data_IF_531517413416
#
_entry.id   IF_531517413416
#
_cell.length_a   1.000
_cell.length_b   1.000
_cell.length_c   1.000
_cell.angle_alpha   90.00
_cell.angle_beta   90.00
_cell.angle_gamma   90.00
#
_symmetry.space_group_name_H-M   'P 1'
#
loop_
_entity.id
_entity.type
_entity.pdbx_description
1 polymer ?
#
# COMPACT_ATOMS: atom_id res chain seq x y z
N UNK A 1 29.92 23.05 -12.13
CA UNK A 1 29.10 21.23 -13.16
C UNK A 1 29.44 20.40 -11.79
N UNK A 2 28.38 19.67 -11.43
CA UNK A 2 28.19 18.62 -10.69
C UNK A 2 29.03 17.56 -10.57
N UNK A 3 29.89 17.06 -10.44
CA UNK A 3 31.20 15.93 -10.53
C UNK A 3 30.21 14.70 -10.48
N UNK A 4 30.53 13.54 -11.14
CA UNK A 4 30.09 12.45 -11.04
C UNK A 4 30.37 11.89 -9.74
N UNK A 5 29.77 10.75 -8.94
CA UNK A 5 30.44 10.12 -8.03
C UNK A 5 31.70 9.38 -8.36
N UNK A 6 32.94 9.30 -7.80
CA UNK A 6 33.84 8.12 -8.23
C UNK A 6 33.61 6.67 -9.31
N UNK A 7 32.37 5.99 -7.84
CA UNK A 7 32.14 4.74 -7.86
C UNK A 7 30.94 4.86 -7.45
N UNK A 8 30.29 3.75 -8.13
CA UNK A 8 28.09 3.81 -8.52
C UNK A 8 28.40 2.34 -8.32
N UNK A 9 27.32 1.57 -7.38
CA UNK A 9 26.57 0.40 -7.43
C UNK A 9 25.58 0.18 -8.26
N UNK A 10 25.57 -0.48 -8.69
CA UNK A 10 24.18 -0.30 -9.76
C UNK A 10 23.07 -0.82 -8.52
N UNK A 11 21.58 -0.02 -9.50
CA UNK A 11 20.59 -0.04 -8.58
C UNK A 11 20.27 -1.98 -8.60
N UNK A 12 19.33 -2.49 -7.71
CA UNK A 12 18.66 -3.34 -7.57
C UNK A 12 17.26 -3.30 -8.01
N UNK A 13 16.48 -4.40 -8.76
CA UNK A 13 15.46 -4.27 -9.55
C UNK A 13 14.35 -4.09 -7.82
N UNK A 14 13.26 -3.17 -8.49
CA UNK A 14 12.26 -2.68 -7.37
C UNK A 14 13.29 -2.08 -6.00
N UNK A 15 14.46 -1.72 -5.88
CA UNK A 15 15.29 -0.93 -5.02
C UNK A 15 14.77 0.12 -4.43
N UNK A 16 14.42 0.19 -3.43
CA UNK A 16 13.95 1.83 -2.59
C UNK A 16 15.16 3.27 -2.80
N UNK A 17 14.75 3.82 -3.14
CA UNK A 17 15.71 5.19 -3.40
C UNK A 17 16.97 5.29 -2.21
N UNK A 18 15.75 5.43 -1.02
CA UNK A 18 16.93 5.61 0.08
C UNK A 18 17.61 4.63 0.70
N UNK A 19 17.29 2.82 0.24
CA UNK A 19 17.72 1.83 -0.14
C UNK A 19 19.57 2.44 -0.95
N UNK A 20 18.88 2.30 -1.60
CA UNK A 20 20.32 2.41 -2.85
C UNK A 20 21.24 3.73 -2.26
N UNK A 21 21.09 5.18 -1.93
CA UNK A 21 21.39 6.01 -1.82
C UNK A 21 22.65 5.40 -0.05
N UNK A 22 21.64 4.68 0.85
CA UNK A 22 22.45 3.98 2.14
C UNK A 22 23.76 2.96 1.70
N UNK A 23 23.09 2.43 0.49
CA UNK A 23 24.11 1.50 -0.02
C UNK A 23 25.77 2.04 -0.54
N UNK A 24 25.35 3.29 -1.22
CA UNK A 24 26.06 4.39 -1.61
C UNK A 24 26.83 4.33 -0.78
N UNK A 25 26.38 5.57 0.48
CA UNK A 25 26.38 6.05 1.70
C UNK A 25 27.43 5.67 2.62
N UNK A 26 27.27 4.01 2.77
CA UNK A 26 28.24 2.93 3.14
C UNK A 26 29.17 2.72 2.58
N UNK A 27 29.35 2.27 1.53
CA UNK A 27 30.66 2.60 0.64
C UNK A 27 31.65 3.38 0.56
N UNK A 28 31.54 4.72 0.83
CA UNK A 28 31.74 5.82 0.70
C UNK A 28 32.25 6.48 2.44
N UNK A 29 31.54 5.36 3.66
CA UNK A 29 31.53 6.06 4.94
C UNK A 29 30.88 7.21 5.18
N UNK A 30 30.06 7.83 4.44
CA UNK A 30 29.23 8.94 5.08
C UNK A 30 27.85 8.88 5.42
N UNK A 31 27.42 9.71 6.30
CA UNK A 31 25.92 9.87 6.55
C UNK A 31 24.59 9.57 5.40
N UNK A 32 24.27 8.66 5.34
CA UNK A 32 23.19 8.64 4.25
C UNK A 32 22.34 10.03 3.18
N UNK A 33 22.17 10.83 4.45
CA UNK A 33 21.33 12.02 4.27
C UNK A 33 22.14 12.82 4.31
N UNK A 34 23.36 13.03 4.13
CA UNK A 34 25.26 13.56 3.92
C UNK A 34 25.15 13.53 2.53
N UNK A 35 25.05 12.44 2.10
CA UNK A 35 24.88 11.52 0.67
C UNK A 35 24.03 12.29 -0.40
N UNK A 36 22.55 11.82 0.22
CA UNK A 36 21.54 12.92 -0.76
C UNK A 36 22.17 14.00 -0.65
N UNK A 37 22.33 15.16 0.42
CA UNK A 37 22.04 16.30 0.25
C UNK A 37 23.25 16.88 -0.22
N UNK A 38 24.07 15.98 -0.99
CA UNK A 38 25.58 16.64 -1.69
C UNK A 38 24.76 16.19 -2.84
N UNK A 39 23.57 15.81 -3.29
CA UNK A 39 23.07 16.13 -4.87
C UNK A 39 21.73 16.82 -4.48
N UNK A 40 21.58 17.02 -3.51
CA UNK A 40 20.05 17.81 -3.37
C UNK A 40 19.76 18.42 -2.01
N UNK A 41 20.77 19.82 -2.19
CA UNK A 41 21.01 20.39 -0.59
C UNK A 41 19.42 20.77 0.16
N UNK A 42 18.59 20.69 -0.21
CA UNK A 42 17.17 20.94 0.28
C UNK A 42 16.64 19.52 0.36
N UNK A 43 17.17 18.82 0.48
CA UNK A 43 16.68 17.41 1.00
C UNK A 43 16.62 17.64 2.99
N UNK A 44 15.35 17.27 3.20
CA UNK A 44 15.06 17.15 4.50
C UNK A 44 15.13 16.00 5.14
N UNK A 45 15.09 14.38 4.12
CA UNK A 45 14.95 13.17 4.58
C UNK A 45 15.06 12.45 3.50
N UNK A 46 15.67 11.43 3.78
CA UNK A 46 15.58 9.98 2.65
C UNK A 46 13.80 9.96 2.86
N UNK A 47 13.52 9.94 3.98
CA UNK A 47 12.00 9.32 3.33
C UNK A 47 11.03 10.18 2.76
N UNK A 48 11.22 11.47 2.46
CA UNK A 48 10.45 12.39 2.11
C UNK A 48 11.06 12.33 0.20
N UNK A 49 12.14 12.27 -0.10
CA UNK A 49 12.72 11.65 -1.51
C UNK A 49 12.23 10.21 -1.86
N UNK A 50 12.22 9.09 -0.82
CA UNK A 50 10.99 8.25 -1.56
C UNK A 50 9.66 8.32 -1.69
N UNK A 51 9.32 9.28 -1.41
CA UNK A 51 7.94 9.58 -1.72
C UNK A 51 7.87 10.48 -3.07
N UNK A 52 8.48 11.37 -2.49
CA UNK A 52 8.34 12.49 -4.03
C UNK A 52 9.94 13.11 -4.10
N UNK A 53 10.28 13.17 -5.50
CA UNK A 53 10.94 13.94 -5.93
C UNK A 53 10.32 14.63 -7.01
N UNK A 54 10.68 15.79 -7.27
CA UNK A 54 10.71 16.88 -8.48
C UNK A 54 11.15 16.58 -9.54
N UNK A 55 10.96 17.13 -11.26
CA UNK A 55 11.80 16.51 -12.03
C UNK A 55 13.42 17.13 -12.02
N UNK A 56 13.36 18.25 -11.83
CA UNK A 56 14.82 18.42 -11.42
C UNK A 56 15.49 18.02 -10.66
N UNK A 57 14.84 17.19 -9.50
CA UNK A 57 15.45 16.53 -8.48
C UNK A 57 16.26 15.14 -9.00
N UNK A 58 15.34 14.49 -9.70
CA UNK A 58 15.47 13.46 -10.34
C UNK A 58 16.57 13.46 -11.29
N UNK A 59 16.59 14.98 -12.08
CA UNK A 59 17.72 15.07 -13.09
C UNK A 59 19.08 15.19 -12.65
N UNK A 60 18.93 16.00 -11.52
CA UNK A 60 20.29 16.19 -10.45
C UNK A 60 20.86 14.69 -9.78
N UNK A 61 19.95 14.23 -9.56
CA UNK A 61 20.28 12.86 -8.71
C UNK A 61 20.91 11.50 -9.90
N UNK A 62 19.98 12.01 -10.82
CA UNK A 62 20.49 10.74 -12.31
C UNK A 62 21.92 11.15 -12.51
N UNK A 63 22.09 12.44 -12.69
CA UNK A 63 23.39 13.31 -13.70
C UNK A 63 24.50 12.59 -12.29
N UNK A 64 24.13 13.08 -11.30
CA UNK A 64 25.23 12.64 -10.35
C UNK A 64 25.74 10.87 -9.99
N UNK A 65 24.70 10.51 -9.74
CA UNK A 65 24.98 8.57 -9.75
C UNK A 65 25.04 8.31 -11.20
N UNK A 66 25.10 8.89 -12.78
CA UNK A 66 24.91 8.57 -13.85
C UNK A 66 24.30 7.14 -14.25
N UNK A 67 23.14 7.51 -13.75
CA UNK A 67 21.60 6.94 -14.04
C UNK A 67 21.09 7.59 -14.70
N UNK A 68 19.67 6.81 -15.41
CA UNK A 68 18.83 7.96 -16.08
C UNK A 68 17.72 7.96 -15.07
N UNK A 69 17.33 9.35 -15.33
CA UNK A 69 16.21 9.96 -14.43
C UNK A 69 15.06 9.14 -14.20
N UNK A 70 15.00 8.07 -15.15
CA UNK A 70 13.29 7.65 -14.79
C UNK A 70 14.03 6.07 -14.48
N UNK A 71 15.31 5.71 -13.82
CA UNK A 71 15.44 4.79 -13.04
C UNK A 71 15.73 5.04 -11.71
N UNK A 72 16.09 6.21 -10.97
CA UNK A 72 15.60 6.89 -9.72
C UNK A 72 14.04 7.24 -9.61
N UNK A 73 13.66 7.90 -10.86
CA UNK A 73 12.07 7.60 -10.48
C UNK A 73 11.06 6.36 -9.59
N UNK A 74 11.75 5.10 -10.70
CA UNK A 74 11.04 3.60 -10.25
C UNK A 74 11.01 3.52 -8.80
N UNK A 75 12.38 4.28 -8.74
CA UNK A 75 12.75 3.71 -7.08
C UNK A 75 12.05 4.72 -5.72
N UNK A 76 11.07 5.60 -6.32
CA UNK A 76 10.83 6.19 -5.91
C UNK A 76 8.82 5.48 -5.25
N UNK A 77 8.13 6.01 -4.88
CA UNK A 77 6.65 6.46 -4.92
C UNK A 77 6.17 7.57 -5.86
N UNK A 78 7.10 8.51 -5.83
CA UNK A 78 6.22 9.20 -6.73
C UNK A 78 5.07 8.78 -7.84
N UNK A 79 4.85 7.99 -8.36
CA UNK A 79 4.02 7.42 -9.24
C UNK A 79 2.77 6.74 -8.57
N UNK A 80 3.30 6.30 -7.30
CA UNK A 80 1.92 5.89 -6.55
C UNK A 80 0.94 7.30 -6.17
N UNK A 81 -0.63 6.36 -6.66
CA UNK A 81 -1.89 7.47 -6.57
C UNK A 81 -1.73 8.02 -4.94
N UNK A 82 -2.26 9.54 -5.08
CA UNK A 82 -2.53 9.94 -3.59
C UNK A 82 -3.24 9.33 -2.47
N UNK A 83 -4.59 8.65 -2.93
CA UNK A 83 -5.48 7.91 -2.26
C UNK A 83 -4.85 6.85 -1.08
N UNK A 84 -3.91 5.88 -2.36
CA UNK A 84 -2.56 4.99 -1.52
C UNK A 84 -1.87 5.23 -0.76
N UNK A 85 -0.73 6.32 -0.62
CA UNK A 85 0.11 6.81 0.39
C UNK A 85 -0.22 6.38 1.56
N UNK A 86 -1.65 5.86 2.03
CA UNK A 86 -1.39 5.76 2.93
C UNK A 86 -1.52 4.27 3.33
N UNK A 87 -1.32 3.44 2.61
CA UNK A 87 -0.57 2.01 2.51
C UNK A 87 0.57 1.54 1.86
N UNK A 88 1.53 3.13 2.22
CA UNK A 88 2.81 2.79 2.23
C UNK A 88 3.53 2.96 3.61
N UNK A 89 4.06 1.45 4.40
CA UNK A 89 4.80 1.94 5.42
C UNK A 89 5.62 2.25 5.91
N UNK A 90 6.06 2.83 6.72
CA UNK A 90 7.20 3.73 7.15
C UNK A 90 8.37 2.85 7.15
N UNK A 91 8.32 1.30 7.48
CA UNK A 91 9.60 0.72 7.35
C UNK A 91 8.78 -0.90 6.85
N UNK A 92 10.15 -1.60 5.81
CA UNK A 92 9.86 -2.77 5.38
C UNK A 92 8.93 -3.46 6.49
N UNK A 93 7.51 -3.90 5.94
CA UNK A 93 6.46 -5.02 6.73
C UNK A 93 6.69 -6.25 6.52
N UNK A 94 7.75 -6.55 4.88
CA UNK A 94 7.50 -8.12 4.32
C UNK A 94 8.46 -7.86 3.39
N UNK A 95 8.81 -9.40 3.14
CA UNK A 95 10.05 -9.82 2.31
C UNK A 95 10.00 -10.65 1.56
N UNK A 96 10.70 -10.72 0.33
CA UNK A 96 10.29 -12.02 -0.42
C UNK A 96 11.83 -12.97 -0.22
N UNK A 97 11.48 -14.20 -0.33
CA UNK A 97 12.80 -14.99 0.14
C UNK A 97 13.26 -15.44 -1.39
N UNK A 98 13.37 -15.32 -2.23
CA UNK A 98 13.81 -15.61 -3.17
C UNK A 98 14.58 -14.26 -3.91
N UNK A 99 14.14 -12.90 -4.00
CA UNK A 99 14.34 -11.43 -4.52
C UNK A 99 15.02 -11.19 -2.92
N UNK A 100 15.03 -11.16 -2.06
CA UNK A 100 15.77 -10.75 -1.02
C UNK A 100 16.98 -11.20 -1.03
N UNK A 101 18.08 -10.38 -1.56
CA UNK A 101 19.21 -11.14 -2.14
C UNK A 101 20.26 -10.68 -0.46
N UNK A 102 20.25 -11.71 0.44
CA UNK A 102 20.95 -11.35 1.11
C UNK A 102 22.79 -11.82 1.74
N UNK A 103 23.14 -11.47 0.60
CA UNK A 103 24.60 -11.45 0.21
C UNK A 103 25.40 -9.61 0.22
N UNK A 104 24.94 -8.81 0.29
CA UNK A 104 25.44 -7.25 0.18
C UNK A 104 25.20 -6.28 1.10
N UNK A 105 25.75 -6.10 2.41
CA UNK A 105 25.83 -5.13 3.28
C UNK A 105 25.69 -3.86 2.80
N UNK A 106 24.92 -2.97 3.01
CA UNK A 106 23.36 -3.01 3.29
C UNK A 106 22.57 -3.79 2.72
N UNK A 107 21.88 -4.80 2.92
CA UNK A 107 20.94 -5.43 2.15
C UNK A 107 20.34 -4.39 1.45
N UNK A 108 19.57 -4.59 0.15
CA UNK A 108 18.96 -4.13 -0.48
C UNK A 108 17.08 -3.73 -0.14
N UNK A 109 16.57 -2.60 0.68
CA UNK A 109 15.53 -2.50 0.55
C UNK A 109 14.63 -2.41 -0.35
N UNK A 110 13.38 -3.56 -1.30
CA UNK A 110 12.72 -3.31 -2.24
C UNK A 110 11.48 -2.42 -2.29
N UNK A 111 11.14 -1.62 -2.95
CA UNK A 111 9.98 -0.57 -2.63
C UNK A 111 8.76 -1.94 -2.03
N UNK A 112 8.50 -2.73 -2.76
CA UNK A 112 7.57 -3.56 -2.41
C UNK A 112 7.51 -3.71 -1.05
N UNK A 113 8.15 -4.35 -0.47
CA UNK A 113 8.44 -4.62 0.84
C UNK A 113 7.45 -3.40 2.18
N UNK A 114 7.68 -2.23 1.61
CA UNK A 114 6.57 -1.29 2.28
C UNK A 114 4.95 -1.13 1.68
N UNK A 115 4.91 -1.49 0.60
CA UNK A 115 3.24 -1.72 0.15
C UNK A 115 2.59 -2.49 0.94
N UNK A 116 1.47 -1.87 1.15
CA UNK A 116 0.91 -2.79 2.31
C UNK A 116 -0.65 -3.46 1.99
N UNK A 117 -0.77 -3.27 0.23
CA UNK A 117 -1.48 -3.95 -0.11
C UNK A 117 -0.92 -5.55 -1.06
N UNK A 118 0.23 -5.59 -0.88
CA UNK A 118 1.05 -6.58 -1.55
C UNK A 118 1.32 -8.03 -0.36
N UNK A 119 0.69 -8.82 -1.35
CA UNK A 119 0.95 -10.79 -0.29
C UNK A 119 1.89 -11.28 -1.37
N UNK A 120 1.63 -10.74 -2.75
CA UNK A 120 2.99 -11.42 -3.73
C UNK A 120 3.91 -10.51 -3.75
N UNK A 121 4.76 -11.06 -4.26
CA UNK A 121 6.24 -10.10 -4.59
C UNK A 121 6.09 -9.58 -6.17
N UNK A 122 6.21 -8.53 -6.62
CA UNK A 122 6.14 -8.11 -7.78
C UNK A 122 7.04 -8.50 -8.78
N UNK A 123 8.24 -9.43 -8.77
CA UNK A 123 8.99 -9.64 -9.14
C UNK A 123 9.28 -11.63 -9.45
N UNK A 124 8.97 -12.05 -9.02
CA UNK A 124 8.60 -13.76 -8.72
C UNK A 124 7.43 -14.07 -8.51
N UNK A 125 6.63 -13.50 -8.56
CA UNK A 125 4.80 -13.58 -8.29
C UNK A 125 4.84 -14.44 -6.64
N UNK A 126 5.65 -15.15 -6.00
CA UNK A 126 5.72 -16.20 -4.95
C UNK A 126 5.05 -15.12 -3.79
N UNK A 127 4.82 -15.55 -2.68
CA UNK A 127 3.92 -15.40 -1.52
C UNK A 127 5.28 -14.72 -0.84
N UNK A 128 5.04 -13.43 -0.51
CA UNK A 128 5.38 -12.72 0.48
C UNK A 128 5.58 -13.45 2.13
N UNK A 129 6.34 -13.18 2.84
CA UNK A 129 6.64 -13.28 4.28
C UNK A 129 7.09 -12.07 5.54
N UNK A 130 6.20 -12.36 6.37
CA UNK A 130 6.28 -11.38 7.41
C UNK A 130 8.15 -10.85 7.99
N UNK A 131 7.82 -9.88 7.84
CA UNK A 131 9.60 -9.24 8.46
C UNK A 131 9.82 -9.44 9.76
N UNK A 132 8.69 -9.58 10.60
CA UNK A 132 8.85 -9.71 11.82
C UNK A 132 8.11 -11.64 12.37
N UNK A 133 9.01 -12.24 12.42
CA UNK A 133 9.54 -13.90 12.65
C UNK A 133 8.35 -14.95 13.05
N UNK A 134 7.37 -13.96 13.15
CA UNK A 134 5.81 -14.87 13.18
C UNK A 134 5.43 -14.84 11.74
N UNK A 135 6.06 -16.34 11.53
CA UNK A 135 5.74 -17.53 10.23
C UNK A 135 4.06 -17.63 10.40
N UNK A 136 3.43 -17.32 10.24
CA UNK A 136 1.72 -17.62 10.73
C UNK A 136 1.30 -17.60 9.42
N UNK A 137 0.97 -18.21 9.09
CA UNK A 137 0.25 -19.23 7.50
C UNK A 137 -1.29 -18.04 7.92
N UNK A 138 -1.98 -17.62 6.47
CA UNK A 138 -2.79 -16.57 6.47
C UNK A 138 -4.23 -17.84 7.27
N UNK A 139 -4.95 -17.34 7.77
CA UNK A 139 -6.22 -18.32 8.26
C UNK A 139 -7.57 -17.87 6.80
N UNK A 140 -6.48 -17.36 6.12
CA UNK A 140 -7.83 -16.78 4.73
C UNK A 140 -7.67 -17.07 3.31
N UNK A 141 -7.15 -18.43 3.70
CA UNK A 141 -6.73 -19.57 2.64
C UNK A 141 -8.02 -19.54 1.38
N UNK A 142 -9.03 -19.67 2.06
CA UNK A 142 -10.36 -20.00 1.40
C UNK A 142 -10.12 -18.86 0.41
N UNK A 143 -10.42 -17.45 0.87
CA UNK A 143 -9.95 -16.26 -0.05
C UNK A 143 -8.73 -15.95 -0.80
N UNK A 144 -8.21 -17.10 -0.91
CA UNK A 144 -6.76 -16.16 -1.92
C UNK A 144 -7.49 -16.00 -3.41
N UNK A 145 -7.64 -16.38 -3.99
CA UNK A 145 -8.63 -15.97 -5.26
C UNK A 145 -8.75 -14.75 -5.78
N UNK A 146 -9.18 -14.48 -4.47
CA UNK A 146 -10.31 -13.30 -4.63
C UNK A 146 -9.15 -12.20 -3.91
N UNK A 147 -8.46 -12.95 -2.90
CA UNK A 147 -6.98 -11.51 -2.35
C UNK A 147 -5.73 -11.31 -3.41
N UNK A 148 -5.72 -12.28 -4.78
CA UNK A 148 -4.87 -12.23 -5.71
C UNK A 148 -5.38 -11.27 -6.50
N UNK A 149 -6.90 -10.77 -6.91
CA UNK A 149 -7.78 -10.34 -7.47
C UNK A 149 -7.71 -8.74 -6.68
N UNK A 150 -7.85 -8.74 -5.39
CA UNK A 150 -8.09 -7.20 -4.48
C UNK A 150 -6.72 -6.29 -4.51
N UNK A 151 -5.27 -7.99 -4.75
CA UNK A 151 -4.07 -7.24 -4.44
C UNK A 151 -3.91 -6.29 -6.14
N UNK A 152 -4.31 -6.79 -6.75
CA UNK A 152 -4.26 -6.43 -8.81
C UNK A 152 -4.79 -5.11 -8.91
N UNK A 153 -6.22 -4.90 -8.07
CA UNK A 153 -7.03 -3.95 -8.37
C UNK A 153 -6.59 -2.75 -7.43
N UNK A 154 -5.48 -3.11 -6.17
CA UNK A 154 -5.38 -1.96 -5.44
C UNK A 154 -3.92 -1.75 -6.22
N UNK A 155 -3.04 -2.41 -6.53
CA UNK A 155 -1.98 -2.05 -7.74
C UNK A 155 -1.78 -1.56 -8.74
N UNK A 156 -3.18 -1.61 -9.60
CA UNK A 156 -3.58 -1.27 -10.82
C UNK A 156 -3.58 0.25 -10.23
N UNK A 157 -4.86 0.43 -9.21
CA UNK A 157 -4.80 1.97 -8.87
C UNK A 157 -3.73 3.09 -8.47
N UNK A 158 -2.75 2.33 -7.66
CA UNK A 158 -1.74 2.42 -7.12
C UNK A 158 -0.63 2.91 -8.01
N UNK A 159 -0.36 2.39 -8.64
CA UNK A 159 1.10 2.38 -9.42
C UNK A 159 0.61 3.03 -10.84
N UNK A 160 -0.64 2.30 -11.79
CA UNK A 160 -0.93 3.16 -12.85
C UNK A 160 -1.97 3.87 -12.83
N UNK A 161 -2.52 4.52 -11.66
CA UNK A 161 -3.69 4.94 -11.75
C UNK A 161 -5.04 4.71 -12.69
N UNK A 162 -5.09 3.04 -12.61
CA UNK A 162 -5.96 2.45 -13.65
C UNK A 162 -6.86 2.13 -12.55
N UNK A 163 -8.32 3.40 -12.44
CA UNK A 163 -9.26 2.85 -11.66
C UNK A 163 -10.63 1.93 -12.55
N UNK A 164 -11.28 1.07 -11.26
CA UNK A 164 -12.93 0.74 -11.64
C UNK A 164 -13.93 1.92 -11.72
N UNK A 165 -14.68 1.53 -11.37
CA UNK A 165 -15.97 2.01 -11.43
C UNK A 165 -15.77 3.01 -9.60
N UNK A 166 -14.82 2.65 -8.91
CA UNK A 166 -14.86 3.49 -7.69
C UNK A 166 -13.18 3.41 -7.33
N UNK A 167 -12.74 3.65 -6.20
CA UNK A 167 -11.05 3.41 -5.78
C UNK A 167 -11.23 2.59 -4.42
N UNK A 168 -10.36 1.33 -5.36
CA UNK A 168 -10.30 0.04 -4.09
C UNK A 168 -9.84 0.48 -3.27
N UNK A 169 -8.58 1.84 -3.18
CA UNK A 169 -7.92 2.14 -1.95
C UNK A 169 -9.36 2.60 -1.08
N UNK A 170 -10.37 3.12 -1.48
CA UNK A 170 -11.09 4.12 -0.22
C UNK A 170 -12.14 2.90 -0.23
N UNK A 171 -12.43 1.59 -1.02
CA UNK A 171 -13.07 0.51 -0.72
C UNK A 171 -12.59 0.14 0.92
N UNK A 172 -10.90 -0.31 0.80
CA UNK A 172 -10.48 -1.15 1.18
C UNK A 172 -10.65 -0.09 2.72
N UNK A 173 -10.81 1.28 3.15
CA UNK A 173 -10.67 2.05 3.96
C UNK A 173 -12.12 1.82 4.49
N UNK A 174 -12.91 1.97 3.35
CA UNK A 174 -14.59 1.70 4.20
C UNK A 174 -14.53 0.50 5.00
N UNK A 175 -13.97 -0.73 4.34
CA UNK A 175 -13.76 -1.90 5.28
C UNK A 175 -13.29 -1.66 6.56
N UNK A 176 -12.22 -1.09 6.91
CA UNK A 176 -11.98 -0.97 8.04
C UNK A 176 -12.72 -0.02 9.22
N UNK A 177 -13.79 0.37 8.97
CA UNK A 177 -14.71 1.02 9.38
C UNK A 177 -15.37 0.13 10.85
N UNK A 178 -15.13 0.61 11.50
CA UNK A 178 -16.03 0.06 13.00
C UNK A 178 -17.51 0.08 12.53
N UNK A 179 -17.84 -1.28 12.43
CA UNK A 179 -19.65 -2.05 12.60
C UNK A 179 -20.00 -2.31 13.64
N UNK A 180 -21.45 -2.81 13.80
CA UNK A 180 -22.07 -3.12 15.01
C UNK A 180 -22.63 -4.18 14.66
N UNK A 181 -22.49 -5.00 15.69
CA UNK A 181 -23.03 -6.39 15.67
C UNK A 181 -24.48 -6.84 16.22
N UNK A 182 -25.05 -7.82 15.58
CA UNK A 182 -26.68 -7.49 16.45
C UNK A 182 -26.30 -9.53 17.10
N UNK A 183 -26.65 -9.39 18.73
CA UNK A 183 -26.67 -8.63 19.46
C UNK A 183 -25.91 -7.70 20.00
N UNK A 184 -25.65 -6.36 20.79
CA UNK A 184 -24.31 -5.33 20.34
C UNK A 184 -23.72 -6.24 21.50
N UNK A 185 -22.30 -6.43 21.31
CA UNK A 185 -21.41 -6.46 22.12
C UNK A 185 -20.86 -5.74 22.99
N UNK A 186 -20.37 -5.95 24.30
CA UNK A 186 -19.82 -5.00 25.11
C UNK A 186 -18.96 -3.49 24.45
N UNK A 187 -18.90 -2.62 24.79
CA UNK A 187 -18.11 -1.96 24.88
C UNK A 187 -16.72 -2.39 24.12
N UNK A 188 -15.88 -2.66 25.42
CA UNK A 188 -14.70 -3.45 25.45
C UNK A 188 -14.27 -3.89 24.04
N UNK A 189 -15.07 -4.68 23.46
CA UNK A 189 -14.90 -5.69 22.20
C UNK A 189 -15.28 -5.05 20.82
N UNK A 190 -16.06 -3.31 20.90
CA UNK A 190 -16.23 -2.97 19.84
C UNK A 190 -15.10 -2.79 18.17
N UNK A 191 -13.78 -2.67 19.60
CA UNK A 191 -12.74 -2.87 18.68
C UNK A 191 -12.48 -3.92 17.64
N UNK A 192 -13.37 -5.21 17.68
CA UNK A 192 -12.69 -6.67 17.00
C UNK A 192 -13.52 -6.18 15.68
N UNK A 193 -14.87 -5.23 16.12
CA UNK A 193 -15.36 -5.34 14.32
C UNK A 193 -15.32 -4.28 13.38
N UNK A 194 -15.26 -4.94 12.13
CA UNK A 194 -15.16 -4.04 11.36
C UNK A 194 -16.12 -4.25 9.71
N UNK A 195 -16.46 -3.48 9.33
CA UNK A 195 -17.67 -3.51 7.98
C UNK A 195 -16.90 -4.78 7.17
N UNK A 196 -15.67 -4.92 6.67
CA UNK A 196 -14.79 -5.90 6.58
C UNK A 196 -15.43 -7.61 7.25
N UNK A 197 -15.79 -8.35 8.50
CA UNK A 197 -15.96 -9.25 8.66
C UNK A 197 -17.64 -9.34 8.23
N UNK A 198 -17.60 -8.27 7.70
CA UNK A 198 -19.80 -8.64 7.43
C UNK A 198 -19.42 -9.46 5.79
N UNK A 199 -18.25 -9.35 5.24
CA UNK A 199 -17.96 -10.26 3.63
C UNK A 199 -17.23 -10.97 4.06
N UNK A 200 -16.42 -10.97 5.27
CA UNK A 200 -15.62 -12.30 5.23
C UNK A 200 -15.64 -12.23 7.04
N UNK A 201 -16.84 -13.71 6.65
CA UNK A 201 -17.75 -14.09 7.91
C UNK A 201 -16.38 -14.21 9.38
N UNK A 202 -15.44 -14.99 9.14
CA UNK A 202 -14.28 -15.56 9.65
C UNK A 202 -12.92 -14.46 10.54
N UNK A 203 -13.70 -13.26 9.55
CA UNK A 203 -12.85 -12.42 10.34
C UNK A 203 -12.75 -12.23 11.79
N UNK A 204 -13.87 -12.07 12.10
CA UNK A 204 -14.18 -11.87 13.92
C UNK A 204 -13.68 -12.44 14.93
N UNK A 205 -13.51 -13.73 14.40
CA UNK A 205 -13.63 -15.21 15.20
C UNK A 205 -11.67 -14.75 14.76
N UNK A 206 -11.13 -15.16 13.90
CA UNK A 206 -9.83 -14.94 14.14
C UNK A 206 -9.23 -13.51 14.87
N UNK A 207 -9.55 -12.55 14.95
CA UNK A 207 -9.53 -10.97 15.59
C UNK A 207 -9.44 -11.76 17.08
N UNK A 208 -10.41 -12.28 17.57
CA UNK A 208 -11.04 -12.79 18.62
C UNK A 208 -9.80 -13.98 19.61
N UNK A 209 -9.50 -14.38 18.73
CA UNK A 209 -8.74 -15.42 19.03
C UNK A 209 -7.35 -15.09 18.89
N UNK A 210 -6.55 -13.83 18.10
CA UNK A 210 -5.40 -13.45 18.27
C UNK A 210 -5.07 -12.39 18.85
N UNK A 211 -6.56 -11.76 19.79
CA UNK A 211 -6.67 -10.64 20.47
C UNK A 211 -6.08 -9.49 19.74
N UNK A 212 -5.63 -9.37 18.22
CA UNK A 212 -5.04 -8.25 17.41
C UNK A 212 -5.77 -7.56 16.85
N UNK A 213 -5.78 -5.89 17.31
CA UNK A 213 -5.64 -4.82 16.90
C UNK A 213 -6.33 -4.49 15.58
N UNK A 214 -6.97 -4.70 15.13
CA UNK A 214 -7.50 -3.99 13.54
C UNK A 214 -7.19 -2.80 13.14
N UNK A 215 -6.19 -2.40 12.30
CA UNK A 215 -6.20 -0.94 11.79
C UNK A 215 -7.66 -0.03 11.31
N UNK A 216 -7.32 1.43 11.60
CA UNK A 216 -8.49 1.98 11.14
C UNK A 216 -8.40 2.56 9.68
N UNK A 217 -9.50 3.00 9.25
CA UNK A 217 -9.35 3.71 7.64
C UNK A 217 -8.40 4.85 7.33
N UNK A 218 -7.63 5.45 8.67
CA UNK A 218 -6.74 6.29 8.29
C UNK A 218 -5.12 5.57 8.46
N UNK A 219 -4.86 4.67 8.99
CA UNK A 219 -4.22 3.69 8.82
C UNK A 219 -4.32 2.24 8.32
N UNK A 220 -4.52 1.83 7.48
CA UNK A 220 -5.15 1.05 6.68
C UNK A 220 -3.91 -0.35 6.59
N UNK A 221 -3.02 -0.38 7.04
CA UNK A 221 -1.89 -1.43 6.87
C UNK A 221 -2.22 -2.71 8.01
N UNK A 222 -2.68 -3.66 7.28
CA UNK A 222 -2.52 -5.03 8.26
C UNK A 222 -1.93 -5.95 8.07
N UNK A 223 -1.19 -6.55 9.32
CA UNK A 223 -0.27 -7.73 9.09
C UNK A 223 -0.47 -8.43 8.08
N UNK A 224 0.68 -9.12 7.34
CA UNK A 224 0.56 -9.85 6.09
C UNK A 224 -0.48 -10.87 5.84
N UNK A 225 -0.10 -11.50 7.33
CA UNK A 225 -1.52 -13.21 7.58
C UNK A 225 -2.46 -12.16 7.49
N UNK A 226 -2.95 -11.37 7.89
CA UNK A 226 -4.53 -11.03 7.45
C UNK A 226 -4.92 -10.08 6.23
N UNK A 227 -4.05 -9.37 5.65
CA UNK A 227 -4.19 -9.16 4.07
C UNK A 227 -4.92 -9.39 3.23
N UNK A 228 -4.96 -10.88 3.06
CA UNK A 228 -5.69 -11.51 2.03
C UNK A 228 -7.09 -11.48 2.28
N UNK A 229 -7.85 -11.38 3.61
CA UNK A 229 -9.03 -10.71 3.89
C UNK A 229 -9.41 -9.50 3.54
N UNK A 230 -8.83 -8.33 3.56
CA UNK A 230 -9.09 -6.71 3.04
C UNK A 230 -9.04 -6.94 1.68
N UNK A 231 -8.33 -7.37 1.16
CA UNK A 231 -8.54 -7.84 -0.16
C UNK A 231 -8.97 -8.46 -0.71
N UNK A 232 -9.49 -9.30 -0.72
CA UNK A 232 -10.60 -10.22 -0.96
C UNK A 232 -11.88 -9.26 -0.60
N UNK A 233 -12.16 -8.32 0.66
CA UNK A 233 -13.26 -8.15 0.74
C UNK A 233 -13.36 -6.90 -0.55
N UNK A 234 -12.24 -5.97 -0.68
CA UNK A 234 -12.12 -4.78 -1.78
C UNK A 234 -12.43 -5.57 -3.18
N UNK A 235 -12.14 -6.68 -3.55
CA UNK A 235 -12.48 -7.63 -4.67
C UNK A 235 -13.74 -7.93 -5.09
N UNK A 236 -14.31 -8.86 -3.92
CA UNK A 236 -15.47 -9.04 -3.62
C UNK A 236 -17.15 -7.52 -3.81
N UNK A 237 -16.50 -6.49 -2.75
CA UNK A 237 -17.04 -5.75 -3.43
C UNK A 237 -17.32 -4.78 -4.11
N UNK A 238 -16.18 -4.35 -5.08
CA UNK A 238 -15.48 -4.10 -6.40
C UNK A 238 -16.38 -4.88 -6.92
N UNK A 239 -16.66 -6.22 -7.31
CA UNK A 239 -17.20 -7.09 -8.04
C UNK A 239 -19.02 -7.39 -7.86
N UNK A 240 -19.56 -6.81 -6.95
CA UNK A 240 -20.67 -6.48 -6.57
C UNK A 240 -21.22 -4.90 -6.84
N UNK A 241 -20.38 -4.27 -7.19
CA UNK A 241 -20.46 -2.91 -7.82
C UNK A 241 -21.70 -1.98 -6.26
N UNK A 242 -21.64 -1.11 -6.43
CA UNK A 242 -22.29 -0.09 -5.49
C UNK A 242 -23.81 -0.30 -4.56
N UNK A 243 -24.18 -1.11 -4.56
CA UNK A 243 -25.40 -1.92 -4.05
C UNK A 243 -24.77 -2.67 -2.72
N UNK A 244 -23.44 -3.29 -3.65
CA UNK A 244 -22.95 -3.99 -1.72
C UNK A 244 -22.65 -2.67 -0.98
N UNK A 245 -22.22 -1.48 -1.51
CA UNK A 245 -21.99 -0.62 -0.42
C UNK A 245 -23.41 -0.02 0.40
N UNK A 246 -24.37 0.09 -0.37
CA UNK A 246 -25.31 0.56 -0.30
C UNK A 246 -26.15 -0.28 0.90
N UNK A 247 -26.07 -1.86 0.68
CA UNK A 247 -26.12 -2.67 1.54
C UNK A 247 -25.36 -2.68 3.00
N UNK A 248 -24.01 -2.57 3.27
CA UNK A 248 -23.36 -2.38 4.34
C UNK A 248 -23.63 -1.03 4.87
N UNK A 249 -24.29 -0.07 4.78
CA UNK A 249 -24.97 0.79 5.57
C UNK A 249 -25.76 0.05 6.85
N UNK A 250 -26.69 -0.95 6.59
CA UNK A 250 -27.16 -1.62 7.48
C UNK A 250 -26.64 -2.39 8.91
N UNK A 251 -24.84 -2.62 8.61
CA UNK A 251 -24.20 -2.40 9.78
C UNK A 251 -23.72 -1.70 10.54
N UNK A 252 -24.05 -0.14 9.84
CA UNK A 252 -23.43 0.76 10.78
C UNK A 252 -24.32 1.71 11.87
N UNK A 253 -24.07 1.94 13.11
CA UNK A 253 -24.81 2.83 13.80
C UNK A 253 -24.57 4.04 14.11
N UNK A 254 -25.13 4.81 14.66
CA UNK A 254 -24.50 6.55 15.29
C UNK A 254 -23.65 7.01 14.16
N UNK A 255 -22.53 7.51 14.74
CA UNK A 255 -21.69 8.53 13.74
C UNK A 255 -20.90 7.40 12.54
N UNK A 256 -20.73 6.27 12.85
CA UNK A 256 -20.14 5.71 11.90
C UNK A 256 -21.16 5.87 10.57
N UNK A 257 -22.23 5.28 10.99
CA UNK A 257 -23.40 5.23 9.88
C UNK A 257 -22.97 6.44 9.37
N UNK A 258 -23.37 7.86 9.95
CA UNK A 258 -22.83 8.88 8.79
C UNK A 258 -22.07 9.18 8.27
N UNK A 259 -21.01 9.32 8.76
CA UNK A 259 -19.70 9.31 7.87
C UNK A 259 -19.46 8.38 6.87
N UNK A 260 -20.08 6.64 7.11
CA UNK A 260 -20.12 5.98 5.99
C UNK A 260 -20.76 5.97 4.74
N UNK A 261 -21.98 6.43 5.32
CA UNK A 261 -22.82 7.16 4.17
C UNK A 261 -22.71 7.80 3.04
N UNK A 262 -21.92 8.98 3.95
CA UNK A 262 -21.45 10.41 2.91
C UNK A 262 -20.14 9.83 2.20
N UNK A 263 -19.54 8.98 2.49
CA UNK A 263 -18.17 8.18 1.81
C UNK A 263 -18.46 7.54 0.93
N UNK A 264 -19.61 6.99 1.05
CA UNK A 264 -20.48 6.08 -0.02
C UNK A 264 -20.74 6.82 -1.06
N UNK A 265 -21.80 8.18 -0.98
CA UNK A 265 -22.32 8.82 -1.74
C UNK A 265 -21.53 9.40 -2.69
N UNK A 266 -20.40 9.80 -1.90
CA UNK A 266 -19.23 10.08 -2.44
C UNK A 266 -18.72 9.93 -3.56
N UNK A 267 -18.43 8.25 -3.46
CA UNK A 267 -17.62 7.55 -3.99
C UNK A 267 -18.60 7.56 -5.77
N UNK A 268 -19.91 6.84 -4.84
CA UNK A 268 -20.69 6.67 -6.07
C UNK A 268 -21.32 7.65 -6.85
N UNK A 269 -20.89 8.85 -6.36
CA UNK A 269 -21.32 10.31 -6.92
C UNK A 269 -20.24 10.78 -8.34
N UNK A 270 -19.16 10.28 -7.90
CA UNK A 270 -17.72 10.29 -8.64
C UNK A 270 -17.75 9.27 -9.79
N UNK A 271 -18.38 7.86 -9.41
CA UNK A 271 -18.33 6.76 -10.46
C UNK A 271 -19.52 7.63 -11.92
N UNK A 272 -20.58 7.85 -11.00
CA UNK A 272 -21.42 8.40 -12.20
C UNK A 272 -20.81 9.33 -12.92
N UNK A 273 -20.54 10.60 -12.15
CA UNK A 273 -19.49 11.66 -13.38
C UNK A 273 -18.52 11.13 -14.14
N UNK A 274 -17.41 10.09 -14.01
CA UNK A 274 -16.98 9.45 -14.84
C UNK A 274 -17.62 8.57 -16.01
N UNK A 275 -18.54 7.99 -15.64
CA UNK A 275 -19.30 7.39 -17.02
C UNK A 275 -19.74 8.24 -17.82
N UNK A 276 -20.65 9.42 -17.27
CA UNK A 276 -21.07 10.52 -18.32
C UNK A 276 -20.11 11.45 -19.05
N UNK A 277 -18.84 11.57 -18.73
CA UNK A 277 -17.50 12.10 -19.59
C UNK A 277 -17.25 10.89 -20.17
N UNK A 278 -17.15 9.91 -20.11
CA UNK A 278 -16.68 8.62 -21.01
C UNK A 278 -17.85 8.79 -22.46
N UNK A 279 -18.60 8.82 -21.93
CA UNK A 279 -20.05 9.13 -22.73
C UNK A 279 -20.19 10.23 -23.58
N UNK A 280 -20.05 11.03 -23.45
CA UNK A 280 -19.90 12.51 -24.43
C UNK A 280 -18.32 12.40 -25.21
N UNK A 281 -17.11 11.82 -24.78
CA UNK A 281 -16.13 11.36 -26.01
C UNK A 281 -16.52 10.53 -27.07
N UNK A 282 -17.47 9.71 -26.96
CA UNK A 282 -17.69 8.93 -28.03
C UNK A 282 -19.10 9.14 -28.70
N UNK A 283 -19.51 10.51 -28.78
CA UNK A 283 -20.27 11.29 -29.73
C UNK A 283 -19.43 12.04 -30.57
#
# INVERSE_FOLDING_TARGET
MMRRLPVRLSPVADELLSSWIRRHAAFYAIPPLVMLRHCLPEASSLRAADLHLSGDQEIRLANMFATEPAVAHRMTFANVARSSRRLIAMRPTHYCTNCNLGGTEPAPILRSQLLGWRITCPLCGIQLRDARERELPSPFLQYRAAALRGEKLLDDEAERGIGTWTSPTEIARLLLMRRITWPVPPEHELWRFRVLGAIIPDLDHVVAAEQENLPTPAKPILPLYMRPALLAGVAIVESAGPEMLRMMRGYMMGDNRVRFTDAVETMIARASNLRASSQMQLI
#
